data_IF_722242616347
#
_entry.id   IF_722242616347
#
_cell.length_a   1.000
_cell.length_b   1.000
_cell.length_c   1.000
_cell.angle_alpha   90.00
_cell.angle_beta   90.00
_cell.angle_gamma   90.00
#
_symmetry.space_group_name_H-M   'P 1'
#
loop_
_entity.id
_entity.type
_entity.pdbx_description
1 polymer ?
#
# COMPACT_ATOMS: atom_id res chain seq x y z
N UNK A 1 -40.48 38.48 -16.43
CA UNK A 1 -39.33 37.95 -17.78
C UNK A 1 -38.93 37.15 -16.90
N UNK A 2 -38.41 36.19 -17.78
CA UNK A 2 -37.74 35.01 -17.32
C UNK A 2 -35.96 35.04 -18.21
N UNK A 3 -35.46 35.21 -16.85
CA UNK A 3 -33.81 35.40 -17.54
C UNK A 3 -33.76 34.37 -17.92
N UNK A 4 -33.22 35.09 -19.18
CA UNK A 4 -32.06 33.85 -19.76
C UNK A 4 -31.16 33.40 -19.30
N UNK A 5 -30.70 32.59 -18.81
CA UNK A 5 -29.58 31.86 -18.37
C UNK A 5 -28.20 31.99 -19.30
N UNK A 6 -27.41 32.85 -19.21
CA UNK A 6 -25.85 32.96 -19.69
C UNK A 6 -25.50 31.76 -20.56
N UNK A 7 -24.34 31.47 -21.14
CA UNK A 7 -23.88 30.06 -21.70
C UNK A 7 -23.11 29.90 -20.15
N UNK A 8 -22.73 28.31 -20.12
CA UNK A 8 -21.91 27.56 -19.00
C UNK A 8 -20.60 27.89 -19.79
N UNK A 9 -19.78 28.14 -18.64
CA UNK A 9 -18.47 28.77 -18.71
C UNK A 9 -17.78 27.21 -18.80
N UNK A 10 -16.79 26.60 -20.08
CA UNK A 10 -16.74 25.66 -20.32
C UNK A 10 -15.00 25.85 -19.77
N UNK A 11 -13.84 24.66 -19.11
CA UNK A 11 -12.73 24.82 -19.41
C UNK A 11 -11.86 23.30 -19.89
N UNK A 12 -10.89 23.80 -20.33
CA UNK A 12 -9.97 22.59 -21.26
C UNK A 12 -8.90 22.95 -20.26
N UNK A 13 -7.82 21.82 -19.68
CA UNK A 13 -6.63 22.27 -18.72
C UNK A 13 -5.65 21.10 -19.21
N UNK A 14 -4.74 21.25 -19.65
CA UNK A 14 -3.63 20.68 -19.80
C UNK A 14 -2.51 20.65 -18.82
N UNK A 15 -2.07 19.83 -17.59
CA UNK A 15 -1.14 19.88 -16.68
C UNK A 15 -0.24 19.08 -17.00
N UNK A 16 0.94 19.61 -17.03
CA UNK A 16 2.43 18.53 -17.59
C UNK A 16 3.15 18.99 -16.13
N UNK A 17 3.75 18.47 -15.52
CA UNK A 17 5.04 18.77 -14.86
C UNK A 17 5.68 17.53 -14.53
N UNK A 18 7.02 18.43 -14.52
CA UNK A 18 7.89 17.11 -14.85
C UNK A 18 9.33 17.40 -13.44
N UNK A 19 10.11 16.34 -13.05
CA UNK A 19 11.06 16.97 -12.23
C UNK A 19 10.28 17.26 -10.64
N UNK A 20 9.16 16.96 -10.70
CA UNK A 20 8.53 17.61 -8.89
C UNK A 20 9.35 16.90 -7.86
N UNK A 21 9.92 17.74 -6.93
CA UNK A 21 10.28 17.40 -5.74
C UNK A 21 8.70 16.87 -5.44
N UNK A 22 8.10 15.74 -5.06
CA UNK A 22 7.16 14.29 -4.53
C UNK A 22 6.90 15.57 -2.92
N UNK A 23 8.07 15.13 -2.25
CA UNK A 23 7.47 15.99 -0.25
C UNK A 23 7.11 17.09 -1.11
N UNK A 24 8.04 17.99 -0.88
CA UNK A 24 7.74 19.55 -1.11
C UNK A 24 6.55 19.54 -1.72
N UNK A 25 5.80 18.94 -3.13
CA UNK A 25 4.23 19.00 -3.21
C UNK A 25 3.13 18.59 -2.59
N UNK A 26 3.74 17.55 -1.88
CA UNK A 26 2.06 16.83 -1.14
C UNK A 26 2.19 17.51 0.08
N UNK A 27 3.41 18.49 0.48
CA UNK A 27 3.40 19.15 2.08
C UNK A 27 2.46 20.69 1.95
N UNK A 28 3.08 21.12 0.39
CA UNK A 28 2.46 21.75 -0.18
C UNK A 28 0.82 22.12 -0.36
N UNK A 29 0.77 21.27 -1.34
CA UNK A 29 -0.59 20.71 -1.54
C UNK A 29 -1.56 20.39 -0.45
N UNK A 30 -1.04 19.11 -0.47
CA UNK A 30 -1.99 17.86 0.54
C UNK A 30 -1.76 18.37 2.24
N UNK A 31 -1.03 19.18 2.16
CA UNK A 31 -0.21 18.88 3.54
C UNK A 31 0.06 17.56 4.12
N UNK A 32 0.80 16.88 3.68
CA UNK A 32 0.91 15.72 4.04
C UNK A 32 2.33 15.29 3.77
N UNK A 33 3.01 14.17 4.53
CA UNK A 33 4.41 14.19 4.02
C UNK A 33 4.43 12.34 4.06
N UNK A 34 5.61 11.69 4.15
CA UNK A 34 6.09 10.65 4.24
C UNK A 34 5.83 9.81 2.66
N UNK A 35 5.78 10.02 1.69
CA UNK A 35 6.61 10.04 0.27
C UNK A 35 7.63 11.22 -0.08
N UNK A 36 8.76 10.55 -0.64
CA UNK A 36 9.45 10.99 -1.06
C UNK A 36 9.98 10.50 -2.39
N UNK A 37 10.74 11.60 -3.13
CA UNK A 37 11.16 11.20 -5.00
C UNK A 37 10.75 12.12 -5.81
N UNK A 38 11.51 11.63 -7.04
CA UNK A 38 11.05 12.41 -8.51
C UNK A 38 9.99 12.36 -9.00
N UNK A 39 8.72 13.28 -9.51
CA UNK A 39 7.43 12.70 -9.71
C UNK A 39 7.44 13.58 -10.92
N UNK A 40 6.92 13.38 -12.19
CA UNK A 40 6.60 13.29 -13.59
C UNK A 40 4.63 12.74 -13.34
N UNK A 41 4.22 14.14 -13.25
CA UNK A 41 2.36 14.21 -13.42
C UNK A 41 1.63 14.80 -14.81
N UNK A 42 1.31 14.12 -15.69
CA UNK A 42 0.37 14.37 -16.83
C UNK A 42 -0.86 13.90 -16.67
N UNK A 43 -1.79 15.13 -16.78
CA UNK A 43 -3.11 15.27 -16.29
C UNK A 43 -3.99 15.88 -17.85
N UNK A 44 -4.87 15.59 -18.37
CA UNK A 44 -5.64 16.37 -19.77
C UNK A 44 -7.28 16.36 -19.36
N UNK A 45 -7.63 17.86 -18.68
CA UNK A 45 -9.10 17.58 -18.36
C UNK A 45 -10.02 18.19 -18.81
N UNK A 46 -11.39 18.25 -18.56
CA UNK A 46 -12.03 19.07 -19.45
C UNK A 46 -13.32 18.93 -18.54
N UNK A 47 -13.99 20.49 -18.00
CA UNK A 47 -14.94 20.66 -17.42
C UNK A 47 -15.89 21.25 -17.48
N UNK A 48 -16.95 21.84 -17.22
CA UNK A 48 -18.16 22.98 -17.30
C UNK A 48 -18.79 23.65 -16.16
N UNK A 49 -18.96 24.58 -16.06
CA UNK A 49 -19.79 25.21 -14.65
C UNK A 49 -19.46 26.59 -14.29
N UNK A 50 -21.05 26.83 -13.44
CA UNK A 50 -20.83 28.23 -13.35
C UNK A 50 -20.59 28.31 -12.08
N UNK A 51 -19.75 27.73 -11.39
CA UNK A 51 -19.39 28.16 -9.92
C UNK A 51 -18.00 26.77 -9.94
N UNK A 52 -17.30 27.36 -9.18
CA UNK A 52 -16.11 26.72 -8.74
C UNK A 52 -16.44 24.96 -8.59
N UNK A 53 -17.05 25.35 -7.83
CA UNK A 53 -17.95 23.66 -7.30
C UNK A 53 -18.34 22.74 -8.27
N UNK A 54 -19.20 23.28 -9.07
CA UNK A 54 -19.96 22.87 -10.70
C UNK A 54 -18.86 22.42 -11.36
N UNK A 55 -17.86 23.29 -11.28
CA UNK A 55 -16.71 22.68 -12.49
C UNK A 55 -15.88 21.53 -11.91
N UNK A 56 -15.79 21.83 -10.88
CA UNK A 56 -14.78 20.18 -10.39
C UNK A 56 -15.54 19.12 -10.11
N UNK A 57 -16.96 19.13 -9.89
CA UNK A 57 -18.00 17.96 -10.47
C UNK A 57 -17.85 17.40 -11.49
N UNK A 58 -17.56 18.63 -12.57
CA UNK A 58 -18.00 18.31 -13.91
C UNK A 58 -16.65 18.09 -14.40
N UNK A 59 -15.44 17.56 -14.22
CA UNK A 59 -13.77 17.48 -14.47
C UNK A 59 -13.94 15.94 -15.06
N UNK A 60 -13.68 15.80 -16.30
CA UNK A 60 -13.56 14.32 -16.71
C UNK A 60 -12.03 14.34 -17.68
N UNK A 61 -11.89 13.16 -17.76
CA UNK A 61 -10.05 13.38 -18.34
C UNK A 61 -9.37 12.02 -18.24
N UNK A 62 -8.09 12.21 -18.47
CA UNK A 62 -7.04 10.85 -18.04
C UNK A 62 -5.46 11.30 -17.67
N UNK A 63 -4.72 11.08 -17.47
CA UNK A 63 -3.75 11.23 -16.93
C UNK A 63 -2.49 10.07 -16.44
N UNK A 64 -1.89 10.00 -15.96
CA UNK A 64 -0.64 9.45 -15.17
C UNK A 64 0.45 9.87 -14.26
N UNK A 65 0.81 9.11 -13.29
CA UNK A 65 1.68 9.66 -12.65
C UNK A 65 2.55 8.83 -12.72
N UNK A 66 4.09 9.26 -12.53
CA UNK A 66 5.13 8.22 -12.64
C UNK A 66 5.83 8.90 -11.20
N UNK A 67 6.65 8.33 -10.10
CA UNK A 67 7.61 8.43 -9.27
C UNK A 67 8.92 7.06 -9.67
N UNK A 68 9.94 8.57 -9.46
CA UNK A 68 11.67 7.61 -9.60
C UNK A 68 11.71 8.07 -7.96
N UNK A 69 12.79 6.51 -7.26
CA UNK A 69 13.70 6.56 -6.28
C UNK A 69 13.35 7.51 -5.33
N UNK A 70 12.62 6.87 -4.68
CA UNK A 70 12.16 7.63 -3.49
C UNK A 70 12.09 6.92 -2.12
N UNK A 71 11.38 7.11 -0.94
CA UNK A 71 11.42 6.70 0.54
C UNK A 71 9.96 6.92 1.16
N UNK A 72 9.48 5.77 1.34
CA UNK A 72 7.85 5.91 1.81
C UNK A 72 8.45 5.48 3.44
N UNK A 73 7.97 6.75 4.40
CA UNK A 73 7.94 6.69 6.45
C UNK A 73 6.79 6.15 6.69
N UNK A 74 6.52 5.34 7.54
CA UNK A 74 6.15 4.49 8.36
C UNK A 74 5.28 3.08 7.82
N UNK A 75 6.46 3.05 7.08
CA UNK A 75 6.92 1.29 6.69
C UNK A 75 8.17 0.61 6.29
N UNK A 76 7.93 -0.04 7.15
CA UNK A 76 9.18 -0.84 6.41
C UNK A 76 9.52 -2.68 6.46
N UNK A 77 9.22 -2.41 4.97
CA UNK A 77 9.65 -3.67 3.91
C UNK A 77 10.50 -4.66 4.50
N UNK A 78 11.29 -4.34 4.66
CA UNK A 78 13.00 -4.48 5.08
C UNK A 78 12.54 -5.53 6.50
N UNK A 79 12.31 -5.07 7.34
CA UNK A 79 11.82 -5.71 8.80
C UNK A 79 10.54 -6.48 8.47
N UNK A 80 9.91 -6.66 8.01
CA UNK A 80 8.67 -7.37 7.33
C UNK A 80 9.31 -8.63 6.68
N UNK A 81 10.56 -8.24 5.92
CA UNK A 81 10.84 -9.47 5.00
C UNK A 81 12.09 -10.37 6.00
N UNK A 82 13.01 -9.88 6.74
CA UNK A 82 13.88 -10.13 7.92
C UNK A 82 12.96 -10.88 9.03
N UNK A 83 11.89 -10.26 9.08
CA UNK A 83 11.07 -11.57 10.30
C UNK A 83 10.50 -12.48 9.85
N UNK A 84 10.32 -12.89 8.71
CA UNK A 84 9.62 -13.78 7.99
C UNK A 84 10.93 -14.95 7.76
N UNK A 85 12.14 -14.76 7.74
CA UNK A 85 13.12 -15.26 8.16
C UNK A 85 13.76 -16.27 9.31
N UNK A 86 13.25 -14.96 10.22
CA UNK A 86 13.40 -15.65 11.91
C UNK A 86 12.42 -16.95 12.50
N UNK A 87 12.36 -17.83 12.76
CA UNK A 87 11.83 -18.79 13.56
C UNK A 87 11.65 -18.05 14.97
N UNK A 88 10.55 -16.96 14.81
CA UNK A 88 9.84 -16.19 16.00
C UNK A 88 8.70 -16.72 16.37
N UNK A 89 8.10 -16.63 17.68
CA UNK A 89 7.04 -16.91 18.26
C UNK A 89 6.02 -15.89 17.19
N UNK A 90 4.71 -16.21 17.31
CA UNK A 90 3.64 -15.77 16.41
C UNK A 90 3.12 -14.33 17.31
N UNK A 91 3.51 -14.18 18.42
CA UNK A 91 3.25 -13.02 19.22
C UNK A 91 4.10 -12.25 18.99
N UNK A 92 4.83 -12.54 19.20
CA UNK A 92 6.34 -11.32 18.35
C UNK A 92 6.13 -10.94 17.25
N UNK A 93 5.99 -11.87 16.13
CA UNK A 93 6.04 -11.97 14.88
C UNK A 93 4.42 -10.80 14.70
N UNK A 94 3.43 -10.77 15.45
CA UNK A 94 2.60 -9.64 15.32
C UNK A 94 2.60 -8.05 15.81
N UNK A 95 3.55 -8.27 16.83
CA UNK A 95 4.08 -7.12 17.18
C UNK A 95 4.81 -6.72 16.55
N UNK A 96 6.13 -6.86 15.52
CA UNK A 96 7.04 -6.79 15.12
C UNK A 96 5.79 -6.36 12.93
N UNK A 97 5.28 -6.75 12.88
CA UNK A 97 4.64 -6.17 11.65
C UNK A 97 3.79 -4.95 12.06
N UNK A 98 3.06 -5.54 12.91
CA UNK A 98 2.34 -3.58 13.46
C UNK A 98 3.58 -2.56 14.14
N UNK A 99 4.42 -3.06 14.20
CA UNK A 99 5.53 -1.42 13.84
C UNK A 99 6.66 -1.80 12.50
N UNK A 100 6.86 -2.33 12.43
CA UNK A 100 7.25 -2.56 10.22
C UNK A 100 5.72 -1.21 9.81
N UNK A 101 4.65 -1.75 10.03
CA UNK A 101 3.70 -1.21 9.36
C UNK A 101 3.23 0.35 10.06
N UNK A 102 4.28 0.58 10.89
CA UNK A 102 3.63 2.09 11.75
C UNK A 102 4.87 2.87 11.70
N UNK A 103 6.23 2.57 11.53
CA UNK A 103 7.21 3.15 11.47
C UNK A 103 8.59 2.76 10.35
N UNK A 104 9.80 3.01 10.54
CA UNK A 104 10.73 3.08 9.41
C UNK A 104 10.47 3.59 8.18
N UNK A 105 11.12 2.87 7.24
CA UNK A 105 11.51 3.36 5.88
C UNK A 105 10.95 2.28 4.77
N UNK A 106 10.92 2.56 3.29
CA UNK A 106 10.80 1.94 2.47
C UNK A 106 11.40 2.44 0.92
N UNK A 107 12.66 2.17 0.74
CA UNK A 107 13.25 2.64 -0.68
C UNK A 107 12.15 1.83 -0.95
N UNK A 108 12.70 2.75 -2.40
CA UNK A 108 11.77 2.27 -3.87
C UNK A 108 12.33 2.74 -5.36
N UNK A 109 12.15 1.91 -6.01
CA UNK A 109 12.81 2.52 -7.52
C UNK A 109 11.86 3.40 -8.35
N UNK A 110 10.35 2.84 -8.57
CA UNK A 110 9.30 3.34 -9.13
C UNK A 110 8.18 3.48 -8.41
N UNK A 111 7.25 4.28 -8.45
CA UNK A 111 5.81 4.18 -8.12
C UNK A 111 5.79 4.65 -9.45
N UNK A 112 4.24 3.82 -9.93
CA UNK A 112 3.46 4.34 -11.38
C UNK A 112 2.03 3.82 -11.39
N UNK A 113 0.71 5.47 -11.75
CA UNK A 113 -0.71 5.13 -11.45
C UNK A 113 -1.31 5.61 -12.49
N UNK A 114 -1.87 4.89 -14.07
CA UNK A 114 -2.50 5.32 -14.66
C UNK A 114 -3.55 6.29 -13.99
N UNK A 115 -4.17 7.36 -14.52
CA UNK A 115 -5.46 7.80 -14.09
C UNK A 115 -6.28 8.24 -14.50
N UNK A 116 -7.70 8.14 -14.29
CA UNK A 116 -9.11 8.72 -14.69
C UNK A 116 -9.23 9.56 -13.87
N UNK A 117 -10.10 10.45 -14.39
CA UNK A 117 -11.18 11.57 -14.02
C UNK A 117 -12.31 11.65 -14.40
N UNK A 118 -13.65 11.21 -13.56
CA UNK A 118 -14.89 11.50 -13.34
C UNK A 118 -15.65 11.43 -12.86
N UNK A 119 -16.06 13.03 -13.20
CA UNK A 119 -17.13 13.42 -12.22
C UNK A 119 -16.35 14.52 -10.99
N UNK A 120 -14.66 14.83 -11.19
CA UNK A 120 -14.43 15.00 -10.16
C UNK A 120 -13.28 14.16 -9.47
N UNK A 121 -13.42 12.98 -9.52
CA UNK A 121 -12.77 11.45 -8.92
C UNK A 121 -11.47 11.23 -9.87
N UNK A 122 -10.36 11.37 -9.17
CA UNK A 122 -9.98 10.88 -9.66
C UNK A 122 -9.45 9.24 -8.98
N UNK A 123 -9.52 8.43 -10.23
CA UNK A 123 -9.06 6.84 -9.86
C UNK A 123 -7.65 6.28 -10.40
N UNK A 124 -7.26 5.40 -10.24
CA UNK A 124 -6.34 4.68 -10.40
C UNK A 124 -6.74 2.88 -10.26
N UNK A 125 -7.02 2.37 -11.24
CA UNK A 125 -6.74 0.68 -10.84
C UNK A 125 -6.01 -0.04 -10.73
N UNK A 126 -4.95 0.66 -11.40
CA UNK A 126 -3.60 -0.28 -11.87
C UNK A 126 -1.94 0.55 -11.14
N UNK A 127 -2.31 0.31 -9.65
CA UNK A 127 -0.71 1.15 -8.78
C UNK A 127 0.03 0.20 -9.15
N UNK A 128 1.37 0.64 -9.43
CA UNK A 128 2.35 -0.13 -9.10
C UNK A 128 3.94 0.45 -8.18
N UNK A 129 3.90 -0.37 -7.64
CA UNK A 129 5.17 -0.02 -7.06
C UNK A 129 6.45 -1.36 -6.61
N UNK A 130 7.76 -0.64 -7.38
CA UNK A 130 9.01 -1.64 -7.42
C UNK A 130 9.57 -0.94 -5.83
N UNK A 131 9.43 -1.53 -5.15
CA UNK A 131 10.25 -1.78 -3.55
C UNK A 131 11.87 -2.51 -4.05
N UNK A 132 12.68 -1.87 -3.13
CA UNK A 132 14.09 -2.70 -2.63
C UNK A 132 13.97 -4.28 -2.69
N UNK A 133 12.41 -4.73 -1.71
CA UNK A 133 12.35 -5.67 -0.77
C UNK A 133 10.78 -6.63 -1.13
N UNK A 134 10.58 -5.99 -2.41
CA UNK A 134 9.12 -6.48 -2.60
C UNK A 134 8.52 -5.61 -3.30
N UNK A 135 7.19 -6.15 -3.77
CA UNK A 135 6.39 -5.31 -5.30
C UNK A 135 5.47 -4.49 -4.10
N UNK A 136 4.54 -3.41 -4.67
CA UNK A 136 3.11 -3.07 -4.53
C UNK A 136 2.04 -2.85 -5.53
N UNK A 137 0.89 -3.61 -5.66
CA UNK A 137 0.02 -3.54 -6.63
C UNK A 137 -1.49 -2.85 -5.36
N UNK A 138 -2.31 -2.06 -6.56
CA UNK A 138 -3.79 -1.62 -5.76
C UNK A 138 -4.29 -0.46 -6.44
N UNK A 139 -4.75 -0.40 -6.14
CA UNK A 139 -6.39 0.48 -6.68
C UNK A 139 -6.22 2.32 -5.50
N UNK A 140 -6.83 3.25 -6.12
CA UNK A 140 -6.79 4.11 -5.47
C UNK A 140 -7.85 5.35 -5.76
N UNK A 141 -8.68 6.61 -5.32
CA UNK A 141 -9.21 7.44 -5.72
C UNK A 141 -9.08 8.65 -4.93
N UNK A 142 -9.21 9.65 -5.37
CA UNK A 142 -9.33 11.22 -4.90
C UNK A 142 -10.40 11.92 -5.29
N UNK A 143 -11.02 12.57 -4.40
CA UNK A 143 -12.31 13.26 -4.93
C UNK A 143 -11.82 14.90 -4.81
N UNK A 144 -12.31 15.42 -5.45
CA UNK A 144 -11.49 16.82 -5.27
C UNK A 144 -12.73 17.54 -4.64
N UNK A 145 -14.20 16.98 -4.50
CA UNK A 145 -14.92 17.92 -4.15
C UNK A 145 -15.12 17.65 -2.58
N UNK A 146 -14.73 16.28 -2.37
CA UNK A 146 -15.04 16.26 -0.56
C UNK A 146 -13.49 16.43 -0.26
N UNK A 147 -12.62 16.58 -1.08
CA UNK A 147 -11.31 16.18 -0.57
C UNK A 147 -11.03 15.32 0.34
N UNK A 148 -11.62 13.99 -0.27
CA UNK A 148 -11.02 12.58 0.46
C UNK A 148 -10.34 11.33 -0.06
N UNK A 149 -9.31 10.54 0.15
CA UNK A 149 -8.72 9.68 -0.90
C UNK A 149 -9.22 8.45 -0.28
N UNK A 150 -9.30 7.74 -1.01
CA UNK A 150 -8.92 6.25 -0.81
C UNK A 150 -7.76 5.47 -1.49
N UNK A 151 -7.36 4.53 -0.43
CA UNK A 151 -5.72 3.89 -1.29
C UNK A 151 -6.09 2.31 -0.49
N UNK A 152 -5.91 1.45 -1.90
CA UNK A 152 -5.91 -0.07 -1.35
C UNK A 152 -4.57 -0.15 -1.92
N UNK A 153 -3.61 -0.75 -0.92
CA UNK A 153 -2.48 -1.68 -1.53
C UNK A 153 -1.99 -2.96 -1.36
N UNK A 154 -1.80 -3.83 -2.18
CA UNK A 154 -1.21 -4.60 -1.81
C UNK A 154 0.46 -5.41 -1.97
N UNK A 155 1.23 -5.77 -0.94
CA UNK A 155 2.77 -6.07 -1.05
C UNK A 155 2.83 -7.37 -1.15
N UNK A 156 4.07 -7.72 -1.70
CA UNK A 156 4.53 -9.49 -2.00
C UNK A 156 5.77 -9.10 -1.55
N UNK A 157 6.83 -9.67 -1.05
CA UNK A 157 7.71 -9.86 -0.65
C UNK A 157 9.15 -10.89 -1.48
N UNK A 158 10.26 -10.34 -1.82
CA UNK A 158 11.03 -10.60 -3.34
C UNK A 158 11.04 -12.29 -2.33
N UNK A 159 12.20 -12.37 -0.64
CA UNK A 159 12.81 -13.45 -0.33
C UNK A 159 11.78 -14.12 0.22
N UNK A 160 10.51 -14.30 -0.02
CA UNK A 160 9.64 -15.05 0.57
C UNK A 160 8.40 -14.84 -0.07
N UNK A 161 8.78 -15.72 -1.31
CA UNK A 161 7.46 -16.01 -2.15
C UNK A 161 6.45 -16.65 -1.93
N UNK A 162 6.81 -17.57 -0.95
CA UNK A 162 5.69 -18.81 -0.58
C UNK A 162 4.80 -18.16 0.76
N UNK A 163 5.23 -17.11 1.25
CA UNK A 163 4.46 -16.36 2.22
C UNK A 163 3.51 -15.32 1.46
N UNK A 164 2.04 -15.48 2.12
CA UNK A 164 1.19 -14.31 1.62
C UNK A 164 1.79 -13.15 1.52
N UNK A 165 0.95 -12.07 0.65
CA UNK A 165 1.19 -10.67 0.89
C UNK A 165 -0.02 -10.19 1.92
N UNK A 166 0.60 -8.97 2.28
CA UNK A 166 -0.14 -8.52 2.70
C UNK A 166 -0.62 -6.61 1.98
N UNK A 167 -1.65 -6.32 3.08
CA UNK A 167 -2.56 -4.79 1.98
C UNK A 167 -1.94 -4.05 3.46
N UNK A 168 -2.50 -2.74 2.62
CA UNK A 168 -2.32 -1.45 3.46
C UNK A 168 -3.22 -0.61 2.74
N UNK A 169 -4.92 -0.46 3.72
CA UNK A 169 -5.72 0.74 3.42
C UNK A 169 -5.60 2.26 4.21
N UNK A 170 -5.56 3.11 3.22
CA UNK A 170 -6.27 4.33 3.85
C UNK A 170 -7.53 4.97 3.33
N UNK A 171 -8.43 6.12 4.46
CA UNK A 171 -9.28 6.29 3.57
C UNK A 171 -9.65 7.67 4.77
N UNK A 172 -10.16 8.59 3.92
CA UNK A 172 -10.55 9.93 4.54
C UNK A 172 -9.76 10.88 4.08
N UNK A 173 -9.99 11.98 4.82
CA UNK A 173 -8.78 13.12 4.63
C UNK A 173 -7.58 13.33 4.07
N UNK A 174 -6.71 13.70 3.69
CA UNK A 174 -5.38 12.75 2.94
C UNK A 174 -4.35 13.56 3.85
N UNK A 175 -4.76 15.14 4.46
CA UNK A 175 -3.56 14.95 6.15
C UNK A 175 -3.79 14.24 6.99
N UNK A 176 -4.96 13.29 6.86
CA UNK A 176 -4.79 12.56 8.41
C UNK A 176 -5.96 11.31 7.92
N UNK A 177 -5.72 10.28 7.15
CA UNK A 177 -5.97 9.20 6.59
C UNK A 177 -6.37 8.05 7.66
N UNK A 178 -7.62 7.54 7.69
CA UNK A 178 -7.50 6.44 8.56
C UNK A 178 -6.44 5.44 8.00
N UNK A 179 -5.99 4.92 8.90
CA UNK A 179 -4.68 3.56 8.18
C UNK A 179 -4.85 2.30 8.69
N UNK A 180 -4.65 0.97 7.97
CA UNK A 180 -5.00 -0.25 8.13
C UNK A 180 -4.62 -0.99 7.52
N UNK A 181 -3.39 -1.93 8.58
CA UNK A 181 -2.46 -2.99 8.14
C UNK A 181 -3.61 -4.23 7.83
N UNK A 182 -3.34 -4.53 6.67
CA UNK A 182 -4.19 -6.22 6.47
C UNK A 182 -3.07 -6.92 6.16
N UNK A 183 -2.73 -7.49 7.77
CA UNK A 183 -1.81 -8.78 8.03
C UNK A 183 -2.07 -10.17 9.01
N UNK A 184 -3.30 -10.41 8.40
CA UNK A 184 -4.27 -11.61 9.16
C UNK A 184 -3.71 -12.55 8.24
N UNK A 185 -3.36 -12.95 7.12
CA UNK A 185 -3.15 -13.88 6.21
C UNK A 185 -1.47 -14.36 6.56
N UNK A 186 -0.75 -12.95 6.52
CA UNK A 186 0.65 -13.34 6.88
C UNK A 186 1.06 -14.08 8.22
N UNK A 187 -0.14 -13.48 9.15
CA UNK A 187 0.29 -13.54 10.95
C UNK A 187 -0.28 -15.24 10.66
N UNK A 188 -1.16 -15.50 10.10
CA UNK A 188 -1.48 -16.94 10.20
C UNK A 188 -0.60 -17.91 9.51
N UNK A 189 -0.04 -17.89 8.14
CA UNK A 189 1.26 -18.37 7.77
C UNK A 189 2.09 -18.58 8.69
N UNK A 190 2.79 -17.54 9.77
CA UNK A 190 4.06 -17.77 10.00
C UNK A 190 3.32 -18.88 11.58
N UNK A 191 2.01 -18.31 12.18
CA UNK A 191 1.40 -19.59 13.05
C UNK A 191 1.76 -21.23 12.71
N UNK A 192 1.25 -21.42 11.43
CA UNK A 192 1.67 -22.63 11.17
C UNK A 192 2.18 -22.64 10.73
N UNK A 193 3.51 -22.30 10.50
CA UNK A 193 4.98 -22.66 10.13
C UNK A 193 5.55 -23.29 11.59
N UNK A 194 5.49 -22.25 12.31
CA UNK A 194 6.03 -22.18 13.85
C UNK A 194 5.23 -23.79 14.40
N UNK A 195 4.11 -24.19 14.55
CA UNK A 195 3.43 -25.37 15.13
C UNK A 195 4.04 -26.53 14.09
N UNK A 196 4.52 -26.20 13.19
CA UNK A 196 4.90 -27.27 12.37
C UNK A 196 6.80 -27.45 12.81
N UNK A 197 7.54 -26.63 12.77
CA UNK A 197 8.49 -26.47 13.56
C UNK A 197 8.42 -26.99 14.88
N UNK A 198 7.73 -27.12 15.64
CA UNK A 198 7.30 -27.96 16.92
C UNK A 198 7.32 -29.32 17.14
N UNK A 199 6.48 -29.42 15.77
CA UNK A 199 6.10 -30.59 16.01
C UNK A 199 7.40 -31.64 15.17
N UNK A 200 7.73 -31.09 14.41
CA UNK A 200 9.64 -31.69 14.37
C UNK A 200 10.48 -31.49 15.10
N UNK A 201 10.72 -30.84 15.83
CA UNK A 201 11.33 -30.78 16.84
C UNK A 201 10.91 -31.66 18.04
N UNK A 202 9.89 -31.69 18.75
CA UNK A 202 9.44 -32.74 19.47
C UNK A 202 8.46 -33.90 19.25
N UNK A 203 8.93 -33.86 18.14
CA UNK A 203 6.95 -35.26 17.42
C UNK A 203 8.08 -36.25 16.78
N UNK A 204 9.71 -36.63 17.20
CA UNK A 204 10.48 -37.67 16.51
C UNK A 204 9.36 -38.99 17.00
N UNK A 205 9.68 -40.00 15.61
CA UNK A 205 8.93 -41.26 15.98
C UNK A 205 9.30 -41.88 17.81
N UNK A 206 9.20 -42.67 18.48
CA UNK A 206 9.56 -43.42 19.87
C UNK A 206 10.61 -44.02 19.55
N UNK A 207 11.28 -44.04 20.48
CA UNK A 207 12.60 -44.79 20.31
C UNK A 207 12.41 -46.18 20.96
N UNK A 208 12.78 -47.02 19.60
CA UNK A 208 12.22 -48.32 20.09
C UNK A 208 13.38 -48.69 21.43
N UNK A 209 12.32 -49.17 22.51
CA UNK A 209 12.87 -49.57 23.31
C UNK A 209 13.00 -51.03 23.64
N UNK A 210 14.48 -51.39 23.76
CA UNK A 210 15.51 -52.59 23.46
C UNK A 210 13.98 -53.63 24.02
N UNK A 211 14.07 -54.91 23.81
CA UNK A 211 13.55 -55.80 24.35
C UNK A 211 14.30 -56.15 25.83
N UNK A 212 13.27 -55.96 27.12
CA UNK A 212 13.68 -56.66 28.13
C UNK A 212 14.22 -57.93 28.33
N UNK A 213 15.42 -58.16 27.92
CA UNK A 213 16.54 -59.60 28.54
C UNK A 213 15.64 -60.13 30.04
N UNK A 214 14.27 -60.81 29.78
CA UNK A 214 14.01 -61.70 30.48
C UNK A 214 14.39 -62.93 30.72
N UNK A 215 16.35 -62.63 31.48
CA UNK A 215 16.42 -63.70 31.89
C UNK A 215 16.41 -64.31 32.99
N UNK A 216 14.78 -65.58 33.15
CA UNK A 216 14.81 -66.36 33.81
C UNK A 216 15.65 -67.26 34.38
N UNK A 217 15.82 -67.88 35.65
CA UNK A 217 17.09 -69.12 35.99
C UNK A 217 17.98 -68.98 36.39
N UNK A 218 18.52 -69.33 37.94
CA UNK A 218 17.53 -70.03 38.82
C UNK A 218 18.59 -70.12 39.89
#
# INVERSE_FOLDING_TARGET
>A
ARLAAGPVPDLMGQLVLTDIALEDFLATVLRTDGITGTADLSLAVAGEGRTPAELVRSLSGAGALAVASGEIASLDLAAMDDALARRIDPIDFVDLVRRAGTSGTTGFAAISAPLTVTEGVVTSDAISLTAGRGTGSGAGLFDLAEWEVMLDLDFALFDHPDAPGFGLSLAGPPRAPLRRLRSDALQAHVAERYADDLTEQFGGPPEDQPPSDSSGGG
#
